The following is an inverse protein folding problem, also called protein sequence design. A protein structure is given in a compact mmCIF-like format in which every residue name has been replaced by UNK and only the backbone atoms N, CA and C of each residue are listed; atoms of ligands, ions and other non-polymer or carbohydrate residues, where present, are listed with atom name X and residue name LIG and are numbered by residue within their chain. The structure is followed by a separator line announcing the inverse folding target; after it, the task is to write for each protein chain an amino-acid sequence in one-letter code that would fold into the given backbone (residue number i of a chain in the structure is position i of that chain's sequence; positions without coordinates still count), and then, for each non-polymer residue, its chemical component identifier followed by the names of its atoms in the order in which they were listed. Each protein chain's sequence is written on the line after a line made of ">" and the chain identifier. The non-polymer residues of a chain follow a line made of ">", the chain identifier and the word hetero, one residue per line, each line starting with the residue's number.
data_IF_557338064055
#
_entry.id   IF_557338064055
#
_cell.length_a   1.000
_cell.length_b   1.000
_cell.length_c   1.000
_cell.angle_alpha   90.00
_cell.angle_beta   90.00
_cell.angle_gamma   90.00
#
_symmetry.space_group_name_H-M   'P 1'
#
loop_
_entity.id
_entity.type
_entity.pdbx_description
1 polymer ?
#
# COMPACT_ATOMS: atom_id res chain seq x y z
N UNK A 1 -56.40 -17.34 30.22
CA UNK A 1 -55.41 -15.97 29.92
C UNK A 1 -54.61 -15.42 30.79
N UNK A 2 -52.97 -15.37 30.62
CA UNK A 2 -52.74 -14.31 29.77
C UNK A 2 -51.64 -14.87 28.99
N UNK A 3 -51.65 -14.99 27.31
CA UNK A 3 -50.36 -15.53 26.90
C UNK A 3 -48.73 -14.09 27.08
N UNK A 4 -47.55 -14.82 27.68
CA UNK A 4 -46.68 -14.03 27.26
C UNK A 4 -45.44 -14.65 27.67
N UNK A 5 -44.42 -15.06 26.71
CA UNK A 5 -44.69 -14.72 25.45
C UNK A 5 -42.75 -15.70 24.67
N UNK A 6 -42.66 -16.77 24.58
CA UNK A 6 -41.59 -16.94 23.31
C UNK A 6 -40.92 -16.11 22.95
N UNK A 7 -39.58 -15.59 23.16
CA UNK A 7 -38.98 -14.82 22.30
C UNK A 7 -37.28 -15.15 23.02
N UNK A 8 -36.67 -14.96 22.12
CA UNK A 8 -35.43 -14.78 22.11
C UNK A 8 -34.20 -16.27 22.41
N UNK A 9 -34.74 -17.06 21.27
CA UNK A 9 -33.70 -18.42 21.15
C UNK A 9 -32.62 -17.02 20.25
N UNK A 10 -31.40 -17.66 20.41
CA UNK A 10 -30.21 -17.55 19.86
C UNK A 10 -29.98 -15.47 20.24
N UNK A 11 -28.80 -15.66 21.38
CA UNK A 11 -27.86 -15.14 21.32
C UNK A 11 -26.56 -16.02 21.94
N UNK A 12 -25.95 -16.61 20.49
CA UNK A 12 -25.39 -17.29 19.84
C UNK A 12 -24.48 -16.53 18.70
N UNK A 13 -23.17 -16.09 19.30
CA UNK A 13 -22.39 -15.93 17.99
C UNK A 13 -22.65 -14.44 17.12
N UNK A 14 -22.37 -13.53 17.72
CA UNK A 14 -21.53 -12.34 17.20
C UNK A 14 -20.40 -11.59 17.62
N UNK A 15 -19.29 -11.14 17.73
CA UNK A 15 -18.61 -11.64 16.12
C UNK A 15 -17.10 -11.65 16.29
N UNK A 16 -16.71 -12.35 15.85
CA UNK A 16 -14.94 -12.59 15.62
C UNK A 16 -14.78 -12.80 14.47
N UNK A 17 -14.64 -11.41 13.85
CA UNK A 17 -14.19 -11.16 12.62
C UNK A 17 -14.24 -9.61 12.51
N UNK A 18 -13.43 -8.87 13.32
CA UNK A 18 -12.36 -7.80 12.99
C UNK A 18 -10.57 -7.97 13.15
N UNK A 19 -10.24 -8.83 12.01
CA UNK A 19 -9.16 -8.48 11.17
C UNK A 19 -9.71 -8.67 9.45
N UNK A 20 -10.12 -7.73 8.39
CA UNK A 20 -10.01 -7.30 7.84
C UNK A 20 -9.36 -6.11 6.98
N UNK A 21 -8.55 -5.85 8.27
CA UNK A 21 -7.62 -4.58 7.39
C UNK A 21 -5.90 -4.89 7.57
N UNK A 22 -5.98 -6.43 7.22
CA UNK A 22 -4.32 -6.62 6.38
C UNK A 22 -4.52 -5.79 4.73
N UNK A 23 -4.12 -5.10 4.20
CA UNK A 23 -3.85 -4.53 3.07
C UNK A 23 -3.38 -5.37 2.18
N UNK A 24 -4.61 -5.64 1.36
CA UNK A 24 -4.20 -6.85 -0.13
C UNK A 24 -2.88 -7.01 -0.37
N UNK A 25 -1.95 -7.53 0.07
CA UNK A 25 -0.82 -7.60 -0.58
C UNK A 25 -1.63 -8.70 -1.77
N UNK A 26 -1.71 -8.02 -3.00
CA UNK A 26 -1.53 -8.69 -4.08
C UNK A 26 -0.77 -9.61 -4.11
N UNK A 27 -0.74 -10.70 -3.96
CA UNK A 27 0.39 -12.09 -4.15
C UNK A 27 0.59 -11.66 -5.86
N UNK A 28 2.06 -11.26 -5.94
CA UNK A 28 2.86 -11.38 -7.52
C UNK A 28 1.98 -12.62 -8.36
N UNK A 29 0.69 -12.36 -8.69
CA UNK A 29 0.98 -13.65 -10.08
C UNK A 29 1.87 -13.81 -10.72
N UNK A 30 1.17 -15.52 -10.77
CA UNK A 30 3.36 -15.94 -11.71
C UNK A 30 2.92 -15.66 -13.54
N UNK A 31 3.88 -15.24 -14.14
CA UNK A 31 3.46 -15.25 -15.76
C UNK A 31 2.64 -15.78 -16.39
N UNK A 32 2.34 -17.07 -15.80
CA UNK A 32 1.56 -18.29 -16.65
C UNK A 32 -0.29 -17.55 -16.28
N UNK A 33 -0.26 -17.57 -14.63
CA UNK A 33 -1.31 -17.45 -14.26
C UNK A 33 -2.04 -16.21 -15.18
N UNK A 34 -0.88 -14.89 -15.27
CA UNK A 34 -1.32 -13.43 -15.88
C UNK A 34 -1.35 -14.00 -17.18
N UNK A 35 -0.56 -14.91 -17.89
CA UNK A 35 -0.98 -15.30 -19.77
C UNK A 35 -2.50 -15.42 -19.72
N UNK A 36 -2.67 -16.79 -18.56
CA UNK A 36 -3.96 -17.01 -18.74
C UNK A 36 -5.35 -16.28 -18.34
N UNK A 37 -4.97 -15.79 -17.56
CA UNK A 37 -6.46 -14.63 -16.86
C UNK A 37 -6.21 -13.69 -18.31
N UNK A 38 -5.22 -13.28 -18.67
CA UNK A 38 -5.26 -12.33 -20.16
C UNK A 38 -5.93 -12.99 -20.93
N UNK A 39 -5.59 -14.41 -21.51
CA UNK A 39 -6.13 -15.26 -22.58
C UNK A 39 -7.49 -15.48 -22.46
N UNK A 40 -7.92 -15.74 -20.95
CA UNK A 40 -9.44 -16.30 -20.88
C UNK A 40 -10.47 -15.00 -21.47
N UNK A 41 -9.90 -13.79 -20.55
CA UNK A 41 -10.67 -12.51 -21.08
C UNK A 41 -10.73 -12.29 -22.47
N UNK A 42 -9.65 -12.54 -23.06
CA UNK A 42 -9.84 -12.34 -24.72
C UNK A 42 -10.47 -13.22 -25.38
N UNK A 43 -10.67 -14.42 -25.12
CA UNK A 43 -11.38 -15.33 -25.62
C UNK A 43 -12.50 -15.37 -24.87
N UNK A 44 -13.24 -14.58 -24.18
CA UNK A 44 -14.43 -13.86 -24.10
C UNK A 44 -15.21 -13.03 -24.50
N UNK A 45 -14.25 -11.95 -24.46
CA UNK A 45 -14.55 -10.55 -25.04
C UNK A 45 -14.77 -10.43 -26.97
N UNK A 46 -14.15 -11.92 -27.23
CA UNK A 46 -13.81 -12.01 -28.63
C UNK A 46 -14.14 -13.04 -29.42
N UNK A 47 -14.41 -14.13 -28.77
CA UNK A 47 -15.36 -15.23 -29.28
C UNK A 47 -14.13 -16.37 -29.90
N UNK A 48 -12.95 -16.20 -28.88
CA UNK A 48 -11.75 -17.10 -29.65
C UNK A 48 -11.99 -18.52 -30.05
N UNK A 49 -10.93 -18.96 -31.29
CA UNK A 49 -11.03 -20.16 -31.46
C UNK A 49 -10.41 -21.02 -30.38
N UNK A 50 -10.09 -22.29 -30.59
CA UNK A 50 -8.96 -22.35 -29.84
C UNK A 50 -7.44 -22.71 -30.12
N UNK A 51 -7.62 -22.25 -31.55
CA UNK A 51 -6.10 -22.34 -32.04
C UNK A 51 -6.15 -21.32 -32.00
N UNK A 52 -6.81 -19.93 -31.88
CA UNK A 52 -6.33 -18.31 -31.53
C UNK A 52 -6.23 -18.32 -30.31
N UNK A 53 -6.94 -18.41 -29.39
CA UNK A 53 -6.80 -19.07 -27.69
C UNK A 53 -4.85 -19.78 -27.58
N UNK A 54 -4.62 -20.57 -28.05
CA UNK A 54 -3.12 -21.05 -27.69
C UNK A 54 -2.19 -20.28 -28.46
N UNK A 55 -2.74 -19.46 -29.50
CA UNK A 55 -1.37 -18.84 -30.10
C UNK A 55 -1.42 -17.47 -29.53
N UNK A 56 -2.56 -16.75 -28.43
CA UNK A 56 -2.67 -15.77 -27.82
C UNK A 56 -2.32 -15.95 -26.41
N UNK A 57 -2.21 -17.39 -25.86
CA UNK A 57 -2.16 -17.67 -24.78
C UNK A 57 -0.37 -17.69 -24.78
N UNK A 58 0.26 -18.13 -25.88
CA UNK A 58 1.81 -17.77 -25.94
C UNK A 58 2.35 -16.67 -26.18
N UNK A 59 1.34 -15.62 -26.55
CA UNK A 59 2.33 -14.33 -27.16
C UNK A 59 2.06 -13.53 -25.47
N UNK A 60 0.96 -14.17 -24.54
CA UNK A 60 0.46 -13.19 -23.35
C UNK A 60 1.73 -13.76 -22.65
N UNK A 61 2.15 -15.18 -22.17
CA UNK A 61 3.25 -15.54 -21.79
C UNK A 61 4.40 -15.17 -22.16
N UNK A 62 5.24 -14.98 -23.31
CA UNK A 62 6.41 -14.40 -22.92
C UNK A 62 6.06 -12.80 -22.78
N UNK A 63 5.26 -12.25 -23.14
CA UNK A 63 5.21 -10.65 -22.46
C UNK A 63 5.45 -10.68 -21.14
N UNK A 64 4.07 -11.16 -20.46
CA UNK A 64 4.34 -11.74 -19.11
C UNK A 64 5.78 -12.19 -18.44
N UNK A 65 6.22 -13.00 -19.00
CA UNK A 65 7.62 -12.90 -18.76
C UNK A 65 9.02 -12.25 -19.05
N UNK A 66 8.63 -11.34 -20.18
CA UNK A 66 9.59 -10.50 -19.89
C UNK A 66 9.31 -8.89 -18.81
N UNK A 67 8.17 -9.23 -18.74
CA UNK A 67 7.68 -7.76 -17.91
C UNK A 67 8.51 -8.64 -16.32
N UNK A 68 7.81 -9.55 -15.85
CA UNK A 68 9.01 -10.15 -14.71
C UNK A 68 9.98 -9.88 -14.60
N UNK A 69 10.74 -10.11 -15.37
CA UNK A 69 12.25 -10.13 -15.31
C UNK A 69 12.40 -8.05 -15.37
N UNK A 70 11.77 -7.72 -16.11
CA UNK A 70 12.46 -6.07 -16.36
C UNK A 70 11.44 -5.81 -14.78
N UNK A 71 10.71 -5.95 -14.35
CA UNK A 71 10.31 -5.83 -12.87
C UNK A 71 11.12 -6.28 -11.78
N UNK A 72 11.98 -7.49 -11.77
CA UNK A 72 13.09 -8.23 -11.18
C UNK A 72 14.22 -6.86 -11.15
N UNK A 73 14.69 -6.56 -12.27
CA UNK A 73 16.08 -5.91 -12.66
C UNK A 73 15.88 -4.48 -12.03
N UNK A 74 14.12 -3.95 -12.12
CA UNK A 74 14.35 -2.94 -11.56
C UNK A 74 14.18 -2.67 -10.10
N UNK A 75 13.74 -3.58 -9.58
CA UNK A 75 13.44 -3.89 -8.06
C UNK A 75 14.96 -3.82 -7.37
N UNK A 76 16.07 -4.11 -8.16
CA UNK A 76 17.55 -4.27 -7.73
C UNK A 76 18.00 -3.06 -7.91
N UNK A 77 17.58 -2.50 -9.00
CA UNK A 77 18.35 -1.07 -9.26
C UNK A 77 17.66 -0.01 -7.62
N UNK A 78 16.49 0.07 -7.81
CA UNK A 78 15.96 0.58 -7.03
C UNK A 78 16.27 0.07 -5.40
N UNK A 79 17.12 -0.65 -5.11
CA UNK A 79 16.66 -1.12 -4.18
C UNK A 79 19.12 -0.48 -3.59
N UNK A 80 19.38 -0.70 -4.96
CA UNK A 80 20.88 0.19 -5.01
C UNK A 80 20.57 1.72 -5.02
N UNK A 81 19.57 2.12 -5.32
CA UNK A 81 19.72 3.72 -5.62
C UNK A 81 19.04 4.20 -3.78
N UNK A 82 18.22 3.14 -3.35
CA UNK A 82 17.53 3.65 -1.86
C UNK A 82 18.90 3.79 -1.08
N UNK A 83 19.56 2.35 -1.21
CA UNK A 83 20.65 2.28 -0.03
C UNK A 83 21.69 3.49 -0.36
N UNK A 84 22.33 4.27 -1.85
CA UNK A 84 23.08 4.84 -1.95
C UNK A 84 22.24 6.59 -1.29
N UNK A 85 20.96 6.31 -1.90
CA UNK A 85 20.15 8.00 -0.69
C UNK A 85 20.31 7.90 0.80
N UNK A 86 20.17 7.23 0.52
CA UNK A 86 20.15 6.54 3.22
C UNK A 86 21.36 6.71 3.15
N UNK A 87 22.65 6.75 2.51
CA UNK A 87 23.95 6.93 2.56
C UNK A 87 24.27 8.54 2.95
N UNK A 88 23.76 8.84 1.31
CA UNK A 88 23.96 10.49 1.21
C UNK A 88 22.97 11.37 2.38
N UNK A 89 21.89 10.61 2.68
CA UNK A 89 21.25 11.50 3.49
C UNK A 89 21.79 11.35 4.73
N UNK A 90 22.76 10.48 4.94
CA UNK A 90 22.98 10.04 6.45
C UNK A 90 24.17 11.24 6.77
N UNK A 91 25.37 11.25 5.35
CA UNK A 91 26.05 12.24 5.55
C UNK A 91 25.90 13.03 5.92
N UNK A 92 25.20 13.67 5.40
CA UNK A 92 24.73 14.87 4.83
C UNK A 92 23.94 15.62 6.13
N UNK A 93 23.24 14.54 7.14
CA UNK A 93 23.03 14.74 8.30
C UNK A 93 24.13 14.74 9.19
N UNK A 94 25.22 13.87 10.02
CA UNK A 94 26.03 14.47 10.30
C UNK A 94 26.56 15.77 10.17
N UNK A 95 26.94 15.84 9.18
CA UNK A 95 27.31 17.80 8.30
C UNK A 95 27.26 18.16 8.94
N UNK A 96 25.54 18.15 9.24
CA UNK A 96 24.35 19.33 9.74
C UNK A 96 24.44 19.40 10.88
N UNK A 97 24.34 18.43 11.63
CA UNK A 97 24.90 18.34 13.42
C UNK A 97 26.21 18.48 13.79
N UNK A 98 27.17 18.45 13.06
CA UNK A 98 28.61 18.90 13.66
C UNK A 98 28.76 20.79 13.72
N UNK A 99 27.39 21.59 13.28
CA UNK A 99 27.95 22.45 12.91
C UNK A 99 26.67 23.36 13.78
N UNK A 100 26.00 22.50 14.69
CA UNK A 100 24.51 22.95 15.20
C UNK A 100 24.86 23.18 16.91
N UNK A 101 24.62 23.96 17.60
CA UNK A 101 24.67 23.62 19.32
C UNK A 101 23.79 23.08 19.67
N UNK A 102 24.18 22.51 20.97
CA UNK A 102 23.11 21.71 21.82
C UNK A 102 21.83 22.29 21.77
N UNK A 103 21.74 23.33 21.86
CA UNK A 103 19.89 23.14 21.74
C UNK A 103 19.38 23.76 20.49
N UNK A 104 20.26 23.90 18.80
CA UNK A 104 19.89 23.67 17.97
C UNK A 104 19.37 22.32 17.74
N UNK A 105 20.04 21.26 18.15
CA UNK A 105 20.45 19.73 17.54
C UNK A 105 19.05 19.39 18.29
N UNK A 106 18.70 19.54 19.37
CA UNK A 106 16.96 19.16 20.20
C UNK A 106 16.18 19.83 19.31
N UNK A 107 16.06 21.19 19.01
CA UNK A 107 15.09 21.55 17.83
C UNK A 107 14.96 20.97 16.39
N UNK A 108 16.17 20.35 15.90
CA UNK A 108 16.28 19.72 14.91
C UNK A 108 15.81 18.81 14.38
N UNK A 109 16.06 17.69 15.98
CA UNK A 109 15.17 16.61 16.03
C UNK A 109 13.77 16.40 15.64
N UNK A 110 13.29 17.54 16.88
CA UNK A 110 11.75 17.61 16.44
C UNK A 110 11.14 17.79 15.48
N UNK A 111 11.62 18.88 14.75
CA UNK A 111 11.27 19.21 13.62
C UNK A 111 11.74 18.21 12.37
N UNK A 112 12.36 17.10 12.82
CA UNK A 112 12.52 15.92 11.63
C UNK A 112 11.35 14.63 12.24
N UNK A 113 11.11 14.64 13.27
CA UNK A 113 9.70 13.65 13.94
C UNK A 113 8.61 14.34 13.44
N UNK A 114 8.43 15.78 13.72
CA UNK A 114 7.24 16.29 12.91
C UNK A 114 7.21 15.90 11.73
N UNK A 115 8.03 16.64 10.77
CA UNK A 115 7.91 16.17 9.28
C UNK A 115 7.84 14.53 9.05
N UNK A 116 8.07 13.39 9.94
CA UNK A 116 7.85 12.42 9.75
C UNK A 116 6.66 12.07 9.98
N UNK A 117 5.97 12.33 10.92
CA UNK A 117 4.58 12.48 11.39
C UNK A 117 3.62 12.66 10.13
N UNK A 118 3.96 14.22 9.33
CA UNK A 118 3.25 14.76 8.91
C UNK A 118 3.07 13.73 7.77
N UNK A 119 4.57 13.14 7.11
CA UNK A 119 3.79 12.22 6.04
C UNK A 119 3.67 11.08 6.24
N UNK A 120 3.03 10.15 7.34
CA UNK A 120 3.02 9.39 7.62
C UNK A 120 1.43 9.42 7.64
N UNK A 121 1.03 10.56 8.52
CA UNK A 121 -0.53 10.99 8.23
C UNK A 121 -1.16 11.38 6.45
N UNK A 122 -0.21 11.94 5.77
CA UNK A 122 -0.86 11.99 4.54
C UNK A 122 -0.92 10.80 3.93
N UNK A 123 0.37 9.83 4.30
CA UNK A 123 0.23 8.33 3.42
C UNK A 123 -0.84 7.64 4.17
N UNK A 124 -1.12 7.40 5.48
CA UNK A 124 -2.42 6.78 5.81
C UNK A 124 -3.40 7.74 5.43
N UNK A 125 -3.82 8.79 4.48
CA UNK A 125 -4.93 9.54 4.08
C UNK A 125 -5.00 9.13 2.71
N UNK A 126 -4.29 8.87 2.08
CA UNK A 126 -4.10 8.27 0.88
C UNK A 126 -4.46 6.64 0.77
N UNK A 127 -4.32 5.82 1.59
CA UNK A 127 -4.92 4.70 1.96
C UNK A 127 -6.10 4.67 1.86
N UNK A 128 -6.63 5.55 2.90
CA UNK A 128 -8.29 5.48 3.38
C UNK A 128 -8.83 6.73 2.75
N UNK A 129 -9.42 6.69 1.69
CA UNK A 129 -10.35 7.90 1.08
C UNK A 129 -11.46 8.40 2.12
N UNK A 130 -11.88 7.39 2.98
CA UNK A 130 -13.42 7.52 3.54
C UNK A 130 -12.69 8.49 5.10
N UNK A 131 -12.07 9.77 5.11
CA UNK A 131 -12.05 10.42 6.34
C UNK A 131 -12.41 11.84 6.21
N UNK A 132 -13.91 11.98 6.60
CA UNK A 132 -14.45 12.93 6.77
C UNK A 132 -13.57 13.51 8.47
N UNK A 133 -13.18 12.99 9.30
CA UNK A 133 -12.37 13.20 10.18
C UNK A 133 -11.02 13.97 10.38
N UNK A 134 -10.66 13.84 9.13
CA UNK A 134 -9.11 14.66 7.81
C UNK A 134 -9.48 16.00 8.15
N UNK A 135 -10.73 17.20 8.20
CA UNK A 135 -10.94 18.06 7.67
C UNK A 135 -11.29 18.55 9.44
N UNK A 136 -11.68 17.67 10.53
CA UNK A 136 -12.12 18.20 11.72
C UNK A 136 -10.44 18.41 12.47
N UNK A 137 -9.63 17.87 12.03
CA UNK A 137 -7.74 18.02 12.90
C UNK A 137 -7.13 19.09 12.12
N UNK A 138 -7.20 19.39 11.09
CA UNK A 138 -6.58 20.68 10.07
C UNK A 138 -7.78 22.06 11.18
N UNK A 139 -8.37 22.17 12.03
CA UNK A 139 -9.69 22.95 12.19
C UNK A 139 -9.25 22.89 13.85
N UNK A 140 -8.24 22.52 14.06
CA UNK A 140 -7.32 22.88 15.70
C UNK A 140 -7.10 24.21 15.35
N UNK A 141 -7.14 25.38 16.10
CA UNK A 141 -6.90 26.21 16.34
C UNK A 141 -5.28 26.71 16.17
N UNK A 142 -4.48 27.12 14.97
CA UNK A 142 -3.24 27.34 15.44
C UNK A 142 -3.06 28.04 16.58
N UNK A 143 -1.96 27.70 17.51
CA UNK A 143 -1.34 27.49 18.58
C UNK A 143 -1.25 29.33 18.31
N UNK A 144 -1.75 30.25 18.78
CA UNK A 144 -1.37 31.72 18.59
C UNK A 144 -0.97 32.04 19.89
N UNK A 145 -0.08 32.39 19.50
CA UNK A 145 1.44 33.04 20.66
C UNK A 145 1.78 32.46 21.28
#
# INVERSE_FOLDING_TARGET
>A
MKRTLLIAAIFSLTIFAVSAQRGHQKTMQSPEERAEKMTSKMTEQLELSEDQKKQIYQINLENATKRQAEMEARKEEMQAKRTAMMEKNKDQQEQIEAVLTPEQKTKWMELKDENREKRNTIRDARQNPDREKFQQRRKRPSRDK
#
